data_IF_463555482308
#
_entry.id   IF_463555482308
#
_cell.length_a   1.000
_cell.length_b   1.000
_cell.length_c   1.000
_cell.angle_alpha   90.00
_cell.angle_beta   90.00
_cell.angle_gamma   90.00
#
_symmetry.space_group_name_H-M   'P 1'
#
loop_
_entity.id
_entity.type
_entity.pdbx_description
1 polymer ?
#
# COMPACT_ATOMS: atom_id res chain seq x y z
N UNK A 1 7.92 11.41 -24.06
CA UNK A 1 6.44 10.90 -22.82
C UNK A 1 6.50 10.53 -21.67
N UNK A 2 7.53 9.32 -21.76
CA UNK A 2 8.30 8.34 -20.38
C UNK A 2 8.73 9.89 -19.50
N UNK A 3 9.68 10.64 -19.87
CA UNK A 3 10.33 11.63 -18.95
C UNK A 3 9.47 12.27 -18.33
N UNK A 4 8.67 12.86 -19.26
CA UNK A 4 7.46 13.60 -18.72
C UNK A 4 6.94 13.45 -17.87
N UNK A 5 6.41 12.37 -17.69
CA UNK A 5 5.20 10.95 -16.43
C UNK A 5 6.49 11.83 -15.51
N UNK A 6 7.44 10.89 -15.58
CA UNK A 6 8.88 10.72 -14.21
C UNK A 6 9.21 11.84 -13.67
N UNK A 7 8.98 13.26 -14.58
CA UNK A 7 8.95 14.42 -13.96
C UNK A 7 7.75 15.11 -13.42
N UNK A 8 6.86 14.91 -13.81
CA UNK A 8 5.55 14.49 -13.05
C UNK A 8 5.29 14.16 -11.91
N UNK A 9 5.90 13.26 -11.74
CA UNK A 9 5.65 12.08 -10.72
C UNK A 9 6.58 12.61 -9.56
N UNK A 10 7.65 12.64 -9.87
CA UNK A 10 8.50 13.48 -9.12
C UNK A 10 8.09 14.59 -8.58
N UNK A 11 7.46 15.63 -9.47
CA UNK A 11 6.77 17.17 -8.67
C UNK A 11 6.13 16.79 -7.75
N UNK A 12 4.90 15.72 -8.04
CA UNK A 12 3.96 15.14 -7.09
C UNK A 12 4.70 14.75 -5.95
N UNK A 13 5.59 13.91 -6.53
CA UNK A 13 5.77 13.44 -5.13
C UNK A 13 6.76 14.23 -4.23
N UNK A 14 7.41 15.29 -4.58
CA UNK A 14 8.16 16.58 -3.66
C UNK A 14 7.51 17.08 -3.31
N UNK A 15 5.86 17.58 -4.02
CA UNK A 15 4.73 18.32 -3.71
C UNK A 15 4.62 17.57 -2.28
N UNK A 16 3.99 16.26 -2.06
CA UNK A 16 2.88 15.58 -1.02
C UNK A 16 4.21 15.29 0.16
N UNK A 17 5.10 15.12 -0.20
CA UNK A 17 6.42 14.53 0.68
C UNK A 17 6.45 16.22 1.70
N UNK A 18 6.65 17.05 0.92
CA UNK A 18 6.49 18.13 1.58
C UNK A 18 5.82 19.05 2.17
N UNK A 19 4.49 18.11 2.16
CA UNK A 19 3.67 18.43 3.37
C UNK A 19 4.01 17.95 4.58
N UNK A 20 5.11 17.65 5.21
CA UNK A 20 5.03 16.45 6.35
C UNK A 20 4.93 17.37 7.40
N UNK A 21 4.82 16.64 8.42
CA UNK A 21 4.86 17.35 9.97
C UNK A 21 4.51 16.81 10.83
N UNK A 22 5.52 17.31 11.91
CA UNK A 22 5.73 16.12 13.02
C UNK A 22 4.33 15.62 13.46
N UNK A 23 3.22 16.05 13.53
CA UNK A 23 1.71 15.65 14.17
C UNK A 23 1.37 14.37 13.22
N UNK A 24 1.42 14.57 11.56
CA UNK A 24 1.32 13.30 10.97
C UNK A 24 2.29 12.33 10.62
N UNK A 25 3.60 12.35 10.92
CA UNK A 25 4.54 11.78 10.90
C UNK A 25 4.28 10.44 11.64
N UNK A 26 4.07 10.59 12.86
CA UNK A 26 3.73 8.97 13.61
C UNK A 26 2.58 8.22 13.01
N UNK A 27 1.34 9.07 12.22
CA UNK A 27 0.47 8.57 12.07
C UNK A 27 0.38 8.04 11.01
N UNK A 28 1.17 8.63 9.83
CA UNK A 28 1.65 8.03 8.26
C UNK A 28 2.89 6.81 8.45
N UNK A 29 3.56 6.47 9.85
CA UNK A 29 4.34 5.75 10.08
C UNK A 29 3.53 4.42 10.12
N UNK A 30 2.58 4.63 11.01
CA UNK A 30 1.58 3.27 11.73
C UNK A 30 0.66 3.07 10.64
N UNK A 31 0.24 3.86 9.72
CA UNK A 31 -0.77 3.70 8.76
C UNK A 31 0.16 2.64 7.79
N UNK A 32 1.33 2.64 7.85
CA UNK A 32 2.17 2.14 6.69
C UNK A 32 2.47 0.97 7.28
N UNK A 33 2.61 0.18 8.70
CA UNK A 33 2.77 -0.47 9.25
C UNK A 33 1.91 -1.72 9.31
N UNK A 34 2.61 -3.29 9.00
CA UNK A 34 1.57 -4.04 8.69
C UNK A 34 0.92 -4.59 9.82
N UNK A 35 1.90 -4.70 11.16
CA UNK A 35 1.67 -4.96 12.55
C UNK A 35 0.42 -4.15 13.31
N UNK A 36 0.65 -2.76 12.80
CA UNK A 36 -0.82 -1.52 13.45
C UNK A 36 -1.78 -2.16 12.73
N UNK A 37 -2.04 -3.31 11.62
CA UNK A 37 -3.37 -3.49 11.31
C UNK A 37 -3.64 -4.71 12.23
N UNK A 38 -3.03 -5.54 12.89
CA UNK A 38 -3.14 -6.69 12.99
C UNK A 38 -4.89 -6.83 13.76
N UNK A 39 -5.35 -5.75 14.19
CA UNK A 39 -6.79 -5.69 15.10
C UNK A 39 -7.72 -5.89 13.85
N UNK A 40 -7.39 -4.97 13.25
CA UNK A 40 -8.08 -4.44 12.02
C UNK A 40 -8.03 -5.76 10.76
N UNK A 41 -6.92 -7.10 10.84
CA UNK A 41 -7.24 -8.27 10.19
C UNK A 41 -8.23 -9.52 10.93
N UNK A 42 -8.01 -8.95 12.34
CA UNK A 42 -8.56 -10.28 13.34
C UNK A 42 -10.23 -9.71 12.94
N UNK A 43 -10.56 -8.22 12.93
CA UNK A 43 -11.68 -7.80 12.58
C UNK A 43 -12.62 -8.74 11.55
N UNK A 44 -11.39 -7.87 10.17
CA UNK A 44 -11.99 -8.95 9.03
C UNK A 44 -12.33 -10.32 9.19
N UNK A 45 -11.37 -10.93 9.62
CA UNK A 45 -11.21 -12.59 9.86
C UNK A 45 -12.49 -13.47 10.89
N UNK A 46 -13.22 -12.50 11.58
CA UNK A 46 -14.14 -12.91 12.30
C UNK A 46 -15.12 -12.39 11.46
N UNK A 47 -15.61 -11.60 10.60
CA UNK A 47 -16.98 -10.97 9.93
C UNK A 47 -16.71 -12.65 8.20
N UNK A 48 -15.41 -12.62 8.04
CA UNK A 48 -15.68 -13.49 7.38
C UNK A 48 -15.91 -15.29 8.08
N UNK A 49 -15.71 -15.64 8.79
CA UNK A 49 -15.81 -16.54 9.58
C UNK A 49 -17.35 -16.48 10.02
N UNK A 50 -17.93 -15.68 10.70
CA UNK A 50 -19.25 -15.23 10.40
C UNK A 50 -20.34 -14.93 9.12
N UNK A 51 -19.54 -14.74 8.29
CA UNK A 51 -20.66 -14.97 7.08
C UNK A 51 -20.66 -16.07 6.27
N UNK A 52 -19.14 -16.56 6.06
CA UNK A 52 -19.12 -17.61 5.47
C UNK A 52 -19.18 -19.24 5.86
N UNK A 53 -19.32 -19.23 7.24
CA UNK A 53 -19.32 -20.23 7.80
C UNK A 53 -17.80 -21.48 7.94
N UNK A 54 -18.11 -22.65 7.34
CA UNK A 54 -17.11 -23.78 7.10
C UNK A 54 -16.55 -23.22 6.05
N UNK A 55 -17.33 -22.21 4.74
CA UNK A 55 -16.78 -22.15 3.29
C UNK A 55 -15.66 -20.56 4.21
N UNK A 56 -15.69 -20.47 4.91
CA UNK A 56 -14.41 -19.54 5.51
C UNK A 56 -13.52 -19.78 4.76
N UNK A 57 -12.80 -21.00 5.46
CA UNK A 57 -11.59 -21.74 4.94
C UNK A 57 -11.58 -21.43 3.06
N UNK A 58 -12.30 -21.37 2.39
CA UNK A 58 -12.02 -21.34 0.40
C UNK A 58 -11.55 -19.59 0.85
N UNK A 59 -12.57 -18.89 1.26
CA UNK A 59 -12.00 -17.97 1.24
C UNK A 59 -11.16 -17.11 2.00
N UNK A 60 -10.44 -17.58 2.82
CA UNK A 60 -9.04 -17.59 3.25
C UNK A 60 -7.86 -18.17 2.90
N UNK A 61 -8.13 -19.21 1.67
CA UNK A 61 -7.15 -19.83 0.95
C UNK A 61 -7.36 -18.81 -0.04
N UNK A 62 -7.92 -18.40 -0.78
CA UNK A 62 -8.20 -17.08 -1.93
C UNK A 62 -7.27 -16.57 -1.93
N UNK A 63 -7.59 -15.52 -0.22
CA UNK A 63 -6.95 -13.79 0.29
C UNK A 63 -5.86 -14.42 0.79
N UNK A 64 -5.08 -15.44 1.09
CA UNK A 64 -3.85 -15.58 1.18
C UNK A 64 -2.81 -16.08 -0.46
N UNK A 65 -3.73 -16.69 -1.40
CA UNK A 65 -3.18 -17.02 -2.76
C UNK A 65 -3.02 -15.68 -3.43
N UNK A 66 -4.05 -14.81 -3.15
CA UNK A 66 -4.00 -13.12 -4.01
C UNK A 66 -2.84 -12.74 -2.86
N UNK A 67 -2.50 -12.41 -2.03
CA UNK A 67 -1.90 -11.75 -1.08
C UNK A 67 -0.15 -12.61 -1.88
N UNK A 68 -0.15 -13.77 -1.87
CA UNK A 68 1.21 -14.11 -2.55
C UNK A 68 0.99 -13.87 -3.59
N UNK A 69 0.15 -13.44 -4.81
CA UNK A 69 0.16 -13.27 -6.30
C UNK A 69 0.83 -12.04 -6.40
N UNK A 70 -0.02 -10.85 -5.15
CA UNK A 70 0.30 -9.37 -5.33
C UNK A 70 1.64 -8.99 -4.92
N UNK A 71 2.17 -9.85 -3.64
CA UNK A 71 3.41 -9.57 -3.52
C UNK A 71 4.53 -10.63 -4.48
N UNK A 72 4.79 -11.64 -4.67
CA UNK A 72 5.53 -12.41 -5.64
C UNK A 72 5.34 -11.49 -7.00
N UNK A 73 4.32 -10.66 -7.64
CA UNK A 73 4.13 -9.72 -8.88
C UNK A 73 5.23 -8.35 -8.52
N UNK A 74 5.01 -8.02 -7.82
CA UNK A 74 5.22 -6.84 -7.17
C UNK A 74 6.66 -6.48 -6.84
N UNK A 75 7.24 -7.92 -5.86
CA UNK A 75 8.46 -7.71 -5.37
C UNK A 75 9.61 -8.52 -6.11
N UNK A 76 9.50 -10.10 -6.90
CA UNK A 76 9.96 -10.64 -7.42
C UNK A 76 10.09 -9.95 -8.89
N UNK A 77 8.46 -9.84 -9.77
CA UNK A 77 8.97 -10.22 -11.12
C UNK A 77 8.65 -8.59 -11.66
N UNK A 78 8.27 -7.54 -10.81
CA UNK A 78 8.12 -6.52 -11.86
C UNK A 78 9.53 -5.75 -11.28
N UNK A 79 9.59 -5.76 -9.43
CA UNK A 79 10.88 -4.55 -9.46
C UNK A 79 12.31 -5.11 -9.64
N UNK A 80 12.26 -6.44 -10.31
CA UNK A 80 13.22 -6.41 -10.81
C UNK A 80 13.76 -6.40 -12.35
N UNK A 81 12.39 -6.63 -13.03
CA UNK A 81 12.51 -5.81 -14.43
C UNK A 81 12.88 -4.66 -14.86
N UNK A 82 11.53 -3.71 -13.70
CA UNK A 82 11.90 -2.26 -13.95
C UNK A 82 13.08 -1.86 -13.21
N UNK A 83 13.87 -1.86 -12.22
CA UNK A 83 14.47 -1.75 -11.39
C UNK A 83 14.31 -0.27 -11.20
N UNK A 84 13.35 0.87 -11.35
CA UNK A 84 13.19 1.79 -10.74
C UNK A 84 13.65 2.02 -9.22
N UNK A 85 14.29 2.98 -8.97
CA UNK A 85 15.24 3.52 -7.61
C UNK A 85 13.88 3.84 -6.87
N UNK A 86 14.08 3.81 -5.41
CA UNK A 86 13.00 4.69 -4.89
C UNK A 86 13.17 5.84 -4.68
N UNK A 87 12.59 7.00 -4.25
CA UNK A 87 13.10 8.71 -3.80
C UNK A 87 14.00 8.21 -2.66
N UNK A 88 13.91 7.73 -1.99
CA UNK A 88 15.02 7.13 -0.99
C UNK A 88 16.70 6.90 -1.28
N UNK A 89 16.04 6.40 -2.46
CA UNK A 89 17.43 6.20 -3.12
C UNK A 89 17.94 6.74 -4.33
N UNK A 90 17.55 7.84 -4.52
CA UNK A 90 17.38 8.60 -5.90
C UNK A 90 18.53 9.78 -5.48
N UNK A 91 20.10 9.92 -6.24
CA UNK A 91 20.82 10.58 -5.62
C UNK A 91 20.44 11.87 -6.01
N UNK A 92 19.56 12.70 -6.89
CA UNK A 92 19.25 13.58 -7.06
C UNK A 92 18.20 14.53 -5.65
N UNK A 93 17.33 13.29 -5.31
CA UNK A 93 16.75 13.45 -4.33
C UNK A 93 17.40 13.85 -3.40
N UNK A 94 17.97 13.35 -2.28
CA UNK A 94 19.18 13.35 -1.52
C UNK A 94 18.85 13.87 0.08
N UNK A 95 18.94 14.86 -0.56
CA UNK A 95 18.85 16.65 -0.01
C UNK A 95 17.13 17.16 0.23
N UNK A 96 16.19 16.91 -0.87
CA UNK A 96 15.00 17.01 -1.46
C UNK A 96 13.56 16.56 -0.49
N UNK A 97 13.72 15.03 0.00
CA UNK A 97 12.85 14.07 1.07
C UNK A 97 13.19 14.42 2.22
N UNK A 98 11.88 14.21 2.75
CA UNK A 98 11.39 13.76 4.14
C UNK A 98 11.43 12.52 4.31
N UNK A 99 12.03 11.52 4.64
CA UNK A 99 12.25 9.85 4.95
C UNK A 99 11.43 9.92 6.27
N UNK A 100 10.79 9.27 6.70
CA UNK A 100 9.73 9.15 7.53
C UNK A 100 10.64 7.92 8.54
N UNK A 101 10.39 7.74 10.06
CA UNK A 101 10.81 6.82 10.73
C UNK A 101 11.10 4.61 10.39
N UNK A 102 10.00 5.15 9.18
CA UNK A 102 9.70 3.84 8.15
C UNK A 102 11.07 3.55 7.35
N UNK A 103 11.64 4.48 7.23
CA UNK A 103 13.16 4.14 6.75
C UNK A 103 13.54 3.69 5.55
N UNK A 104 14.21 3.84 4.35
CA UNK A 104 14.58 4.17 2.72
C UNK A 104 14.28 2.97 2.81
N UNK A 105 13.51 1.65 3.31
CA UNK A 105 13.20 0.20 2.29
C UNK A 105 13.91 -0.53 1.42
N UNK A 106 13.55 -1.17 0.69
CA UNK A 106 14.63 -1.42 -0.69
C UNK A 106 15.01 -0.93 -1.75
N UNK A 107 15.83 -1.38 -2.29
CA UNK A 107 16.09 0.09 -3.54
C UNK A 107 14.78 0.15 -4.53
N UNK A 108 14.50 -0.94 -4.83
CA UNK A 108 13.24 -0.38 -6.21
C UNK A 108 12.03 -0.02 -5.69
N UNK A 109 11.29 0.36 -6.24
CA UNK A 109 9.75 1.11 -5.98
C UNK A 109 8.80 0.77 -6.56
N UNK A 110 8.68 0.12 -7.80
CA UNK A 110 8.09 0.01 -8.72
C UNK A 110 7.54 -1.89 -8.65
N UNK A 111 6.44 -2.24 -8.37
CA UNK A 111 4.66 -1.67 -8.08
C UNK A 111 5.09 -1.45 -6.55
N UNK A 112 4.43 -0.61 -5.83
CA UNK A 112 4.44 -1.08 -4.06
C UNK A 112 4.09 -2.17 -3.65
N UNK A 113 4.39 -2.64 -3.36
CA UNK A 113 3.65 -3.85 -2.60
C UNK A 113 2.82 -3.88 -1.38
N UNK A 114 2.71 -2.91 -0.76
CA UNK A 114 1.96 -2.65 0.36
C UNK A 114 0.65 -1.82 -0.19
N UNK A 115 0.64 -0.97 -1.14
CA UNK A 115 -0.46 -1.11 -2.34
C UNK A 115 -1.01 -1.98 -3.06
N UNK A 116 -0.52 -2.74 -3.64
CA UNK A 116 -1.42 -3.86 -4.12
C UNK A 116 -1.75 -4.90 -3.42
N UNK A 117 -1.08 -4.75 -1.80
CA UNK A 117 -2.04 -5.89 -1.26
C UNK A 117 -2.45 -5.51 -0.33
N UNK A 118 -2.71 -4.21 -0.11
CA UNK A 118 -3.95 -3.37 0.27
C UNK A 118 -5.24 -3.03 -0.65
N UNK A 119 -4.91 -3.11 -1.65
CA UNK A 119 -6.13 -2.79 -3.07
C UNK A 119 -6.32 -4.38 -3.46
N UNK A 120 -5.61 -4.69 -3.11
CA UNK A 120 -5.88 -6.49 -3.80
C UNK A 120 -7.32 -7.28 -2.46
N UNK A 121 -6.72 -6.65 -1.26
CA UNK A 121 -7.42 -7.85 -0.14
C UNK A 121 -8.87 -6.39 -0.56
N UNK A 122 -8.49 -5.62 -0.23
CA UNK A 122 -10.25 -4.86 0.22
C UNK A 122 -10.93 -4.85 -1.32
N UNK A 123 -10.37 -4.98 -2.57
CA UNK A 123 -11.11 -5.12 -3.62
C UNK A 123 -12.20 -6.65 -3.74
N UNK A 124 -11.12 -7.53 -3.48
CA UNK A 124 -11.22 -8.68 -3.45
C UNK A 124 -12.87 -8.45 -2.12
N UNK A 125 -12.70 -8.15 -1.27
CA UNK A 125 -13.29 -8.59 -0.05
C UNK A 125 -14.76 -7.29 -0.35
N UNK A 126 -14.47 -6.36 -1.27
CA UNK A 126 -15.89 -5.53 -1.48
C UNK A 126 -16.54 -5.96 -2.44
N UNK A 127 -15.97 -7.13 -3.34
CA UNK A 127 -16.58 -7.79 -4.20
C UNK A 127 -17.73 -9.14 -3.82
N UNK A 128 -16.73 -9.33 -2.56
CA UNK A 128 -17.27 -11.10 -2.02
C UNK A 128 -18.37 -10.29 -1.04
N UNK A 129 -18.41 -9.47 -0.09
CA UNK A 129 -19.31 -9.30 0.89
C UNK A 129 -20.48 -8.79 0.26
N UNK A 130 -21.46 -9.16 1.08
CA UNK A 130 -23.04 -8.99 0.93
C UNK A 130 -23.44 -7.51 1.12
N UNK A 131 -24.34 -7.18 0.59
CA UNK A 131 -24.24 -5.61 0.46
C UNK A 131 -24.66 -5.14 2.13
N UNK A 132 -25.24 -5.82 3.30
CA UNK A 132 -25.24 -5.54 4.71
C UNK A 132 -24.12 -5.30 5.36
N UNK A 133 -22.83 -5.15 4.79
CA UNK A 133 -21.44 -4.79 5.13
C UNK A 133 -20.97 -3.63 4.02
N UNK A 134 -21.83 -3.03 3.77
CA UNK A 134 -21.87 -1.93 2.66
C UNK A 134 -20.64 -0.33 3.54
N UNK A 135 -20.89 -0.74 4.83
CA UNK A 135 -20.21 0.52 5.17
C UNK A 135 -18.71 0.44 5.32
N UNK A 136 -18.39 -1.66 6.15
CA UNK A 136 -17.35 -1.82 5.66
C UNK A 136 -16.93 -1.95 4.31
N UNK A 137 -17.20 -1.72 3.44
CA UNK A 137 -16.78 -1.96 1.96
C UNK A 137 -15.98 -0.52 1.66
N UNK A 138 -17.16 0.44 2.01
CA UNK A 138 -16.04 1.92 2.45
C UNK A 138 -15.00 2.38 3.42
N UNK A 139 -15.09 1.26 4.40
CA UNK A 139 -13.78 1.40 5.03
C UNK A 139 -12.60 0.73 4.63
N UNK A 140 -12.88 -0.37 3.97
CA UNK A 140 -11.51 -1.16 2.92
C UNK A 140 -11.25 -0.13 1.89
N UNK A 141 -12.20 0.28 1.22
CA UNK A 141 -11.36 1.59 0.48
C UNK A 141 -10.77 2.37 0.61
N UNK A 142 -11.03 3.52 1.92
CA UNK A 142 -10.33 4.62 2.69
C UNK A 142 -9.32 3.96 3.37
N UNK A 143 -9.12 2.73 3.81
CA UNK A 143 -8.07 2.27 5.05
C UNK A 143 -6.78 1.56 3.37
N UNK A 144 -6.92 1.10 2.24
CA UNK A 144 -6.52 1.03 1.16
C UNK A 144 -6.02 2.08 0.63
N UNK A 145 -6.77 3.03 0.48
CA UNK A 145 -5.77 4.68 -0.05
C UNK A 145 -5.36 5.04 1.33
N UNK A 146 -5.09 4.89 2.51
CA UNK A 146 -4.57 5.86 3.74
C UNK A 146 -2.69 4.80 3.38
N UNK A 147 -3.41 3.22 3.54
CA UNK A 147 -2.07 2.85 3.46
C UNK A 147 -1.05 2.78 1.75
N UNK A 148 -2.15 3.09 0.63
CA UNK A 148 -1.08 3.67 -0.46
C UNK A 148 -0.50 4.99 -0.27
N UNK A 149 -1.42 6.21 0.38
CA UNK A 149 -1.11 7.36 0.34
C UNK A 149 0.18 7.67 1.46
N UNK A 150 0.37 6.84 2.25
CA UNK A 150 1.22 6.71 3.55
C UNK A 150 2.63 6.59 2.87
N UNK A 151 2.32 5.55 2.14
CA UNK A 151 3.79 4.91 1.35
C UNK A 151 4.77 6.50 0.70
N UNK A 152 3.73 7.39 -0.06
CA UNK A 152 4.36 8.52 -1.08
C UNK A 152 4.49 9.51 0.29
N UNK A 153 3.60 9.41 1.04
CA UNK A 153 3.91 10.44 2.61
C UNK A 153 5.53 9.97 3.12
N UNK A 154 5.63 8.66 3.33
CA UNK A 154 7.05 8.51 4.49
C UNK A 154 8.58 8.47 3.30
N UNK A 155 8.13 8.89 2.37
CA UNK A 155 9.30 9.29 1.80
C UNK A 155 10.01 8.01 0.59
N UNK A 156 8.97 6.66 0.45
CA UNK A 156 9.51 5.33 0.09
C UNK A 156 9.12 5.03 -1.63
N UNK A 157 8.27 5.49 -1.81
CA UNK A 157 7.56 5.38 -3.01
C UNK A 157 6.79 6.86 -3.70
N UNK A 158 6.94 6.64 -5.05
CA UNK A 158 6.81 7.37 -5.98
C UNK A 158 4.58 7.34 -6.09
N UNK A 159 3.96 8.72 -6.78
CA UNK A 159 2.64 8.21 -7.06
C UNK A 159 1.96 7.20 -8.00
N UNK A 160 3.01 6.94 -9.01
CA UNK A 160 3.09 5.76 -9.96
C UNK A 160 3.21 4.41 -9.31
N UNK A 161 3.60 4.20 -8.34
CA UNK A 161 4.40 2.85 -7.61
C UNK A 161 3.43 2.79 -6.99
N UNK A 162 2.18 3.51 -6.91
CA UNK A 162 0.99 3.15 -5.93
C UNK A 162 -0.64 2.90 -6.39
N UNK A 163 -0.36 3.84 -7.44
CA UNK A 163 -1.76 3.46 -8.70
C UNK A 163 -1.59 2.13 -9.09
#
# INVERSE_FOLDING_TARGET
>A
MLEKINDLDTQLFLFINGKHNSFFDPIMYWASDKLFWVPFYAFLLFILIREFKRKSVYVLLAVAFLITICDQSASHLIKNAVKRLRPSHEPSLENLIHLNKAGPGGQYGFISSHSANAFGLATFLILLLPRKYNWLKYVLGCWAVLVAYSRIYNGVHYPTDVI
#
